data_IF_157593048140
#
_entry.id   IF_157593048140
#
_cell.length_a   1.000
_cell.length_b   1.000
_cell.length_c   1.000
_cell.angle_alpha   90.00
_cell.angle_beta   90.00
_cell.angle_gamma   90.00
#
_symmetry.space_group_name_H-M   'P 1'
#
loop_
_entity.id
_entity.type
_entity.pdbx_description
1 polymer ?
#
# COMPACT_ATOMS: atom_id res chain seq x y z
N UNK A 1 -9.60 6.94 9.36
CA UNK A 1 -8.56 6.12 9.17
C UNK A 1 -9.41 4.87 8.56
N UNK A 2 -8.88 4.46 7.03
CA UNK A 2 -9.24 3.22 6.24
C UNK A 2 -8.24 2.15 6.29
N UNK A 3 -7.89 1.49 6.58
CA UNK A 3 -7.50 0.12 6.71
C UNK A 3 -8.01 -1.05 5.13
N UNK A 4 -6.58 -1.93 4.27
CA UNK A 4 -7.69 -2.86 3.46
C UNK A 4 -6.21 -3.68 3.41
N UNK A 5 -7.07 -4.86 4.29
CA UNK A 5 -6.34 -6.16 4.06
C UNK A 5 -6.19 -6.76 5.42
N UNK A 6 -5.90 -8.20 5.37
CA UNK A 6 -5.86 -8.71 6.56
C UNK A 6 -4.40 -9.07 7.13
N UNK A 7 -3.81 -8.32 7.00
CA UNK A 7 -1.98 -8.46 7.74
C UNK A 7 -1.89 -7.35 8.47
N UNK A 8 -0.95 -7.21 9.43
CA UNK A 8 -0.28 -5.86 10.33
C UNK A 8 0.11 -5.21 9.56
N UNK A 9 1.02 -5.10 8.44
CA UNK A 9 0.83 -4.19 7.25
C UNK A 9 -0.55 -3.95 6.13
N UNK A 10 -0.63 -2.95 5.00
CA UNK A 10 -0.89 -3.27 4.10
C UNK A 10 -0.30 -2.73 3.03
N UNK A 11 -0.25 -3.13 1.80
CA UNK A 11 0.24 -1.98 0.61
C UNK A 11 -0.49 -1.74 0.42
N UNK A 12 -1.99 -2.28 0.29
CA UNK A 12 -3.53 -1.06 -0.83
C UNK A 12 -3.60 0.31 0.61
N UNK A 13 -3.73 0.03 1.53
CA UNK A 13 -4.52 1.24 1.62
C UNK A 13 -3.95 1.04 3.46
N UNK A 14 -3.01 1.61 4.45
CA UNK A 14 -2.93 1.64 5.71
C UNK A 14 -3.55 2.92 6.84
N UNK A 15 -3.11 2.75 7.89
CA UNK A 15 -4.09 3.79 8.87
C UNK A 15 -3.21 4.54 9.78
N UNK A 16 -1.66 4.25 9.33
CA UNK A 16 -0.89 4.94 9.68
C UNK A 16 -0.52 6.56 9.48
N UNK A 17 -0.97 7.09 8.56
CA UNK A 17 -0.83 8.07 7.51
C UNK A 17 -1.62 9.32 8.47
N UNK A 18 -1.66 10.50 8.20
CA UNK A 18 -2.31 11.55 9.02
C UNK A 18 -4.06 11.50 8.63
N UNK A 19 -4.96 11.69 9.15
CA UNK A 19 -6.15 11.48 9.05
C UNK A 19 -6.53 12.23 8.09
N UNK A 20 -7.73 11.81 6.57
CA UNK A 20 -7.96 12.37 5.80
C UNK A 20 -9.48 12.78 5.80
N UNK A 21 -10.34 13.63 4.84
CA UNK A 21 -11.74 13.32 4.26
C UNK A 21 -12.04 12.63 3.61
N UNK A 22 -13.38 11.73 3.44
CA UNK A 22 -13.60 10.74 3.05
C UNK A 22 -14.72 10.35 2.57
N UNK A 23 -14.75 9.90 1.71
CA UNK A 23 -16.61 8.51 1.42
C UNK A 23 -16.42 7.33 1.50
N UNK A 24 -16.87 7.10 2.31
CA UNK A 24 -16.94 5.37 1.76
C UNK A 24 -18.18 4.53 1.75
N UNK A 25 -18.39 3.69 0.48
CA UNK A 25 -19.73 2.94 -0.08
C UNK A 25 -19.64 1.87 0.33
N UNK A 26 -19.98 0.88 1.11
CA UNK A 26 -19.44 -0.60 1.15
C UNK A 26 -21.36 -1.16 0.76
N UNK A 27 -21.09 -1.36 -0.72
CA UNK A 27 -22.40 -2.68 -1.20
C UNK A 27 -21.74 -4.26 -1.23
N UNK A 28 -22.77 -4.86 0.22
CA UNK A 28 -22.90 -6.07 -0.20
C UNK A 28 -23.96 -6.83 -0.25
N UNK A 29 -23.61 -7.68 -1.57
CA UNK A 29 -24.55 -8.61 -2.41
C UNK A 29 -24.74 -10.25 -2.27
N UNK A 30 -24.99 -10.67 -1.58
CA UNK A 30 -24.66 -12.21 -1.61
C UNK A 30 -23.00 -12.46 -1.16
N UNK A 31 -22.03 -13.13 -1.57
CA UNK A 31 -21.24 -13.44 -1.71
C UNK A 31 -19.99 -12.09 -2.13
N UNK A 32 -20.85 -11.26 -2.56
CA UNK A 32 -19.43 -10.22 -3.02
C UNK A 32 -19.94 -8.61 -2.14
N UNK A 33 -19.07 -8.40 -1.83
CA UNK A 33 -18.69 -7.01 -1.20
C UNK A 33 -17.94 -6.21 -2.06
N UNK A 34 -18.54 -4.96 -2.68
CA UNK A 34 -17.70 -3.70 -3.34
C UNK A 34 -17.71 -2.48 -2.63
N UNK A 35 -16.70 -1.47 -2.36
CA UNK A 35 -16.38 -0.71 -1.57
C UNK A 35 -15.69 0.20 -2.60
N UNK A 36 -16.35 1.77 -2.59
CA UNK A 36 -15.77 2.39 -3.56
C UNK A 36 -15.51 3.18 -2.19
N UNK A 37 -14.16 4.39 -1.85
CA UNK A 37 -13.79 5.11 -1.11
C UNK A 37 -12.91 6.28 -1.82
N UNK A 38 -13.70 7.51 -1.39
CA UNK A 38 -13.63 8.68 -2.37
C UNK A 38 -12.69 9.52 -1.28
N UNK A 39 -11.37 9.89 -1.44
CA UNK A 39 -10.43 10.28 -0.05
C UNK A 39 -10.43 11.54 -0.84
N UNK A 40 -9.77 13.05 -0.25
CA UNK A 40 -9.02 13.85 -0.46
C UNK A 40 -7.70 13.56 0.84
N UNK A 41 -6.77 14.34 -0.02
CA UNK A 41 -5.31 14.46 0.39
C UNK A 41 -4.71 15.35 0.37
N UNK A 42 -3.33 15.72 1.36
CA UNK A 42 -2.43 17.17 0.99
C UNK A 42 -1.27 16.56 0.85
N UNK A 43 -0.90 17.22 -0.33
CA UNK A 43 0.11 17.53 -0.97
C UNK A 43 1.05 18.93 -0.21
N UNK A 44 1.77 18.77 0.84
CA UNK A 44 2.52 19.77 1.45
C UNK A 44 4.06 20.49 1.06
N UNK A 45 4.31 20.02 0.04
CA UNK A 45 5.70 20.17 -0.36
C UNK A 45 5.06 20.81 -1.86
N UNK A 46 4.03 21.06 -2.32
CA UNK A 46 3.52 21.82 -3.45
C UNK A 46 3.03 23.34 -2.38
N UNK A 47 2.89 24.12 -3.01
CA UNK A 47 2.26 25.51 -2.73
C UNK A 47 1.48 26.18 -3.83
N UNK A 48 0.36 26.26 -3.94
CA UNK A 48 -0.28 27.78 -4.60
C UNK A 48 0.32 28.97 -4.10
N UNK A 49 -0.10 30.18 -4.82
CA UNK A 49 0.13 31.36 -4.18
C UNK A 49 -0.52 31.38 -2.72
N UNK A 50 0.18 32.46 -2.27
CA UNK A 50 -0.33 31.95 -0.27
C UNK A 50 -0.05 31.36 0.67
N UNK A 51 0.86 30.24 0.60
CA UNK A 51 1.31 29.03 1.83
C UNK A 51 -0.28 28.48 1.42
N UNK A 52 -0.94 28.11 0.12
CA UNK A 52 -2.12 26.88 0.08
C UNK A 52 -1.90 25.59 -0.28
N UNK A 53 -1.88 24.62 0.93
CA UNK A 53 -1.32 23.51 0.13
C UNK A 53 -1.94 22.75 -0.99
N UNK A 54 -1.31 22.40 -2.11
CA UNK A 54 -2.49 21.30 -2.53
C UNK A 54 -2.58 20.11 -2.47
N UNK A 55 -4.13 19.98 -2.92
CA UNK A 55 -4.84 19.53 -2.73
C UNK A 55 -4.80 18.11 -3.81
N UNK A 56 -5.36 17.15 -3.62
CA UNK A 56 -5.33 15.81 -4.41
C UNK A 56 -6.29 14.60 -3.80
N UNK A 57 -6.51 13.64 -4.44
CA UNK A 57 -7.86 12.61 -4.45
C UNK A 57 -7.20 11.43 -4.69
N UNK A 58 -8.41 10.56 -4.29
CA UNK A 58 -8.20 9.06 -4.71
C UNK A 58 -9.70 8.51 -5.08
N UNK A 59 -9.41 7.92 -5.98
CA UNK A 59 -10.76 6.80 -6.10
C UNK A 59 -10.42 5.70 -5.63
N UNK A 60 -10.78 4.30 -5.00
CA UNK A 60 -10.17 3.25 -4.77
C UNK A 60 -11.28 2.25 -4.56
N UNK A 61 -11.37 1.20 -5.54
CA UNK A 61 -12.47 0.27 -5.39
C UNK A 61 -11.76 -0.52 -5.03
N UNK A 62 -12.49 -1.73 -4.13
CA UNK A 62 -12.30 -3.21 -3.87
C UNK A 62 -13.13 -3.99 -4.11
N UNK A 63 -13.22 -4.88 -4.67
CA UNK A 63 -14.19 -5.97 -5.01
C UNK A 63 -14.04 -7.19 -4.15
N UNK A 64 -14.45 -7.68 -3.37
CA UNK A 64 -14.06 -9.14 -2.71
C UNK A 64 -15.21 -9.75 -2.34
N UNK A 65 -15.16 -11.56 -2.94
CA UNK A 65 -15.38 -12.40 -3.32
C UNK A 65 -15.69 -13.63 -2.44
N UNK A 66 -16.71 -14.11 -1.47
CA UNK A 66 -16.63 -14.96 -1.11
C UNK A 66 -16.31 -16.64 -1.94
N UNK A 67 -14.93 -17.14 -1.86
CA UNK A 67 -15.08 -18.65 -3.15
C UNK A 67 -15.79 -19.64 -2.23
N UNK A 68 -15.41 -19.77 -0.79
CA UNK A 68 -16.04 -20.86 0.19
C UNK A 68 -15.78 -19.92 1.15
N UNK A 69 -16.65 -20.95 2.44
CA UNK A 69 -16.88 -20.77 3.94
C UNK A 69 -15.55 -19.73 4.26
N UNK A 70 -14.40 -20.38 3.75
CA UNK A 70 -13.04 -20.09 4.60
C UNK A 70 -12.21 -19.38 3.17
N UNK A 71 -12.42 -18.94 2.14
CA UNK A 71 -11.56 -18.28 1.22
C UNK A 71 -12.20 -16.92 0.92
N UNK A 72 -12.13 -15.65 1.09
CA UNK A 72 -11.97 -14.61 0.73
C UNK A 72 -10.69 -14.19 -0.48
N UNK A 73 -11.16 -13.66 -1.91
CA UNK A 73 -10.51 -13.16 -2.59
C UNK A 73 -10.62 -11.97 -3.09
N UNK A 74 -10.24 -10.77 -3.15
CA UNK A 74 -10.43 -9.12 -3.71
C UNK A 74 -9.39 -9.02 -4.73
N UNK A 75 -9.98 -8.11 -5.30
CA UNK A 75 -8.84 -7.19 -6.13
C UNK A 75 -9.53 -5.92 -6.67
N UNK A 76 -8.59 -4.51 -6.54
CA UNK A 76 -8.96 -3.36 -6.66
C UNK A 76 -7.75 -2.68 -7.40
N UNK A 77 -8.60 -1.75 -7.48
CA UNK A 77 -8.28 -0.51 -8.17
C UNK A 77 -7.69 0.91 -7.68
N UNK A 78 -6.86 1.79 -7.33
CA UNK A 78 -6.73 2.91 -6.94
C UNK A 78 -6.55 3.71 -7.85
N UNK A 79 -6.84 4.68 -7.89
CA UNK A 79 -6.46 6.07 -8.55
C UNK A 79 -6.16 7.44 -7.75
N UNK A 80 -5.11 8.04 -8.52
CA UNK A 80 -4.94 8.88 -7.52
C UNK A 80 -4.71 10.26 -8.72
N UNK A 81 -5.15 11.57 -8.45
CA UNK A 81 -5.36 12.87 -9.71
C UNK A 81 -5.21 13.88 -8.84
N UNK A 82 -4.98 14.70 -9.36
CA UNK A 82 -5.17 16.05 -8.95
C UNK A 82 -4.88 17.05 -10.41
N UNK A 83 -5.96 17.75 -10.29
CA UNK A 83 -6.62 18.66 -11.03
C UNK A 83 -5.87 20.25 -10.90
N UNK A 84 -4.83 20.65 -11.29
CA UNK A 84 -4.35 22.11 -10.68
C UNK A 84 -4.95 22.77 -11.30
N UNK A 85 -5.73 24.10 -10.75
CA UNK A 85 -6.29 25.14 -11.18
C UNK A 85 -4.82 26.22 -10.50
N UNK A 86 -4.07 27.16 -11.16
CA UNK A 86 -3.13 28.20 -10.66
C UNK A 86 -4.06 29.19 -9.63
N UNK A 87 -5.51 29.35 -9.43
CA UNK A 87 -6.16 29.65 -8.65
C UNK A 87 -6.55 29.02 -7.68
N UNK A 88 -7.02 27.79 -7.24
CA UNK A 88 -7.40 26.81 -6.80
C UNK A 88 -6.94 25.50 -6.63
N UNK A 89 -6.89 25.02 -5.13
CA UNK A 89 -6.23 23.82 -4.77
C UNK A 89 -6.91 22.89 -5.27
N UNK A 90 -6.57 22.15 -6.26
CA UNK A 90 -7.12 20.61 -6.71
C UNK A 90 -8.90 20.83 -6.56
N UNK A 91 -9.50 20.10 -7.96
CA UNK A 91 -10.85 19.62 -7.97
C UNK A 91 -11.10 18.78 -7.73
N UNK A 92 -11.90 18.14 -7.71
CA UNK A 92 -12.61 16.86 -7.69
C UNK A 92 -13.19 16.16 -8.70
N UNK A 93 -12.43 15.55 -9.65
CA UNK A 93 -12.90 14.93 -10.84
C UNK A 93 -14.33 13.91 -10.47
N UNK A 94 -15.48 14.27 -11.68
CA UNK A 94 -16.18 13.73 -11.16
C UNK A 94 -16.77 12.16 -11.93
N UNK A 95 -15.73 12.03 -13.39
CA UNK A 95 -16.15 10.78 -13.57
C UNK A 95 -15.65 9.90 -12.79
N UNK A 96 -14.35 9.85 -11.79
CA UNK A 96 -14.01 8.92 -11.05
C UNK A 96 -15.25 8.40 -9.61
N UNK A 97 -16.48 9.31 -9.71
CA UNK A 97 -17.11 8.53 -8.89
C UNK A 97 -17.83 7.51 -9.88
N UNK A 98 -17.71 7.30 -11.17
CA UNK A 98 -18.16 5.86 -11.31
C UNK A 98 -17.62 4.69 -10.97
N UNK A 99 -18.59 3.81 -10.18
CA UNK A 99 -18.31 2.76 -9.25
C UNK A 99 -17.53 1.35 -9.93
N UNK A 100 -17.76 1.33 -11.93
CA UNK A 100 -16.97 0.14 -12.77
C UNK A 100 -15.72 0.41 -12.03
N UNK A 101 -15.37 -0.88 -11.45
CA UNK A 101 -13.28 -1.57 -11.38
C UNK A 101 -13.10 -1.48 -12.52
N UNK A 102 -11.93 -1.30 -12.68
CA UNK A 102 -11.03 -1.26 -13.65
C UNK A 102 -11.10 -0.57 -14.99
N UNK A 103 -12.47 0.37 -14.86
CA UNK A 103 -12.57 1.43 -15.71
C UNK A 103 -11.61 2.32 -16.57
N UNK A 104 -10.74 2.77 -15.52
CA UNK A 104 -9.81 3.40 -15.91
C UNK A 104 -8.21 2.75 -16.28
N UNK A 105 -8.22 1.70 -15.55
CA UNK A 105 -7.12 0.55 -16.69
C UNK A 105 -7.45 0.47 -18.09
N UNK A 106 -8.82 0.26 -18.44
CA UNK A 106 -8.92 0.28 -19.74
C UNK A 106 -9.28 1.71 -20.35
N UNK A 107 -9.34 2.64 -19.58
CA UNK A 107 -9.19 3.97 -19.92
C UNK A 107 -7.40 4.65 -19.93
N UNK A 108 -6.95 4.33 -19.62
CA UNK A 108 -5.11 4.09 -19.78
C UNK A 108 -4.36 3.96 -21.61
N UNK A 109 -5.81 3.29 -22.21
CA UNK A 109 -5.32 3.53 -23.57
C UNK A 109 -6.04 4.97 -24.39
N UNK A 110 -6.37 5.52 -23.50
CA UNK A 110 -6.53 7.07 -23.97
C UNK A 110 -6.07 8.42 -22.92
N UNK A 111 -4.58 8.00 -23.26
CA UNK A 111 -3.79 9.25 -22.66
C UNK A 111 -4.02 9.58 -21.04
N UNK A 112 -4.67 9.22 -20.39
CA UNK A 112 -4.56 9.65 -18.65
C UNK A 112 -3.51 9.53 -17.86
N UNK A 113 -2.68 10.79 -17.57
CA UNK A 113 -1.47 11.15 -16.81
C UNK A 113 -1.88 10.66 -15.37
N UNK A 114 -3.23 10.23 -15.10
CA UNK A 114 -3.43 10.14 -13.32
C UNK A 114 -2.53 8.63 -12.93
N UNK A 115 -2.07 8.57 -11.65
CA UNK A 115 -1.28 7.29 -11.43
C UNK A 115 -1.98 6.44 -10.53
N UNK A 116 -1.72 4.92 -11.33
CA UNK A 116 -3.00 4.14 -11.10
C UNK A 116 -2.03 2.80 -10.33
N UNK A 117 -2.94 2.63 -9.09
CA UNK A 117 -2.19 1.12 -8.84
C UNK A 117 -3.32 -0.16 -8.40
N UNK A 118 -2.71 -1.46 -9.12
CA UNK A 118 -4.17 -2.56 -9.22
C UNK A 118 -3.17 -3.43 -8.62
N UNK A 119 -4.30 -4.24 -8.05
CA UNK A 119 -3.69 -5.44 -7.44
C UNK A 119 -4.88 -6.51 -6.72
N UNK A 120 -4.51 -7.36 -6.17
CA UNK A 120 -5.57 -8.21 -5.72
C UNK A 120 -5.14 -8.84 -4.27
N UNK A 121 -5.73 -9.31 -3.57
CA UNK A 121 -5.80 -9.79 -2.09
C UNK A 121 -6.21 -11.36 -1.95
N UNK A 122 -5.84 -11.66 -0.97
CA UNK A 122 -6.51 -13.44 -0.71
C UNK A 122 -6.45 -13.70 0.92
N UNK A 123 -7.75 -14.12 1.52
CA UNK A 123 -7.52 -14.41 2.61
C UNK A 123 -7.96 -16.52 2.75
N UNK A 124 -7.26 -16.57 3.20
CA UNK A 124 -7.99 -18.10 3.29
C UNK A 124 -7.42 -18.90 4.75
N UNK A 125 -8.45 -19.25 5.57
CA UNK A 125 -8.19 -20.24 6.69
C UNK A 125 -8.72 -21.52 6.79
N UNK A 126 -7.93 -22.22 7.35
CA UNK A 126 -7.81 -23.83 7.26
C UNK A 126 -6.89 -24.43 8.30
N UNK A 127 -7.13 -25.71 8.28
CA UNK A 127 -7.05 -26.59 9.58
C UNK A 127 -7.59 -25.93 10.93
N UNK A 128 -8.74 -25.44 11.06
CA UNK A 128 -9.39 -24.00 11.93
C UNK A 128 -7.84 -23.46 12.70
N UNK A 129 -7.32 -23.51 12.30
CA UNK A 129 -6.42 -22.29 13.37
C UNK A 129 -5.08 -21.89 12.84
N UNK A 130 -5.38 -21.90 11.45
CA UNK A 130 -4.91 -21.09 10.95
C UNK A 130 -5.15 -20.17 10.36
N UNK A 131 -4.86 -19.23 9.45
CA UNK A 131 -5.40 -18.04 8.31
C UNK A 131 -3.95 -17.32 7.70
N UNK A 132 -3.76 -18.16 6.16
CA UNK A 132 -3.04 -17.24 5.74
C UNK A 132 -3.97 -15.98 4.73
N UNK A 133 -2.80 -15.10 4.63
CA UNK A 133 -3.69 -13.84 4.06
C UNK A 133 -2.37 -12.85 3.09
N UNK A 134 -2.31 -12.98 1.63
CA UNK A 134 -1.98 -12.40 0.95
C UNK A 134 -2.09 -10.77 0.41
N UNK A 135 -1.07 -10.04 -0.14
CA UNK A 135 -1.81 -8.94 -1.40
C UNK A 135 -0.78 -8.69 -2.55
N UNK A 136 -1.46 -8.66 -3.74
CA UNK A 136 -0.07 -8.37 -4.54
C UNK A 136 -0.70 -7.21 -5.27
N UNK A 137 0.48 -6.06 -5.33
CA UNK A 137 0.15 -4.89 -6.01
C UNK A 137 1.21 -4.77 -7.53
N UNK A 138 0.27 -3.76 -8.18
CA UNK A 138 0.87 -3.48 -9.72
C UNK A 138 1.27 -1.90 -9.72
N UNK A 139 1.61 -1.05 -9.79
CA UNK A 139 1.98 0.36 -10.19
C UNK A 139 2.76 0.52 -11.14
N UNK A 140 2.04 0.54 -12.64
CA UNK A 140 2.68 0.65 -13.69
C UNK A 140 3.18 -0.70 -14.20
N UNK A 141 2.53 -1.66 -14.95
CA UNK A 141 2.64 -3.22 -15.11
C UNK A 141 3.11 -3.33 -16.80
N UNK A 142 4.22 -3.64 -17.28
CA UNK A 142 4.69 -4.19 -18.70
C UNK A 142 5.12 -5.24 -18.47
N UNK A 143 4.18 -5.87 -19.75
CA UNK A 143 4.48 -7.53 -19.67
C UNK A 143 5.37 -8.03 -20.28
N UNK A 144 5.74 -7.27 -21.41
CA UNK A 144 7.02 -7.52 -22.24
C UNK A 144 7.98 -7.64 -21.00
N UNK A 145 8.03 -6.69 -20.65
CA UNK A 145 9.37 -6.43 -19.38
C UNK A 145 9.68 -7.34 -18.10
N UNK A 146 8.29 -7.39 -17.68
CA UNK A 146 7.72 -8.31 -16.79
C UNK A 146 8.10 -10.01 -17.07
N UNK A 147 7.87 -10.65 -18.28
CA UNK A 147 8.13 -11.79 -18.76
C UNK A 147 9.72 -12.11 -19.19
N UNK A 148 10.43 -11.21 -19.67
CA UNK A 148 11.79 -10.95 -19.85
C UNK A 148 12.51 -11.23 -18.49
N UNK A 149 12.36 -11.06 -17.88
CA UNK A 149 12.76 -11.29 -16.52
C UNK A 149 13.89 -10.41 -15.68
N UNK A 150 13.74 -9.37 -16.71
CA UNK A 150 14.37 -7.38 -16.57
C UNK A 150 14.15 -7.25 -15.43
N UNK A 151 14.73 -6.79 -14.81
CA UNK A 151 14.62 -5.51 -13.89
C UNK A 151 14.69 -4.97 -13.44
N UNK A 152 13.55 -4.57 -15.16
CA UNK A 152 13.54 -2.85 -15.31
C UNK A 152 12.78 -2.23 -14.49
N UNK A 153 13.27 -0.67 -14.19
CA UNK A 153 12.60 0.16 -13.28
C UNK A 153 11.13 -0.14 -13.66
N UNK A 154 10.32 0.36 -14.69
CA UNK A 154 8.89 0.27 -15.08
C UNK A 154 8.11 -0.66 -14.40
N UNK A 155 8.70 -2.55 -14.06
CA UNK A 155 8.10 -3.02 -13.32
C UNK A 155 8.22 -2.68 -12.16
N UNK A 156 7.12 -2.20 -11.77
CA UNK A 156 6.80 -1.44 -10.15
C UNK A 156 5.72 -2.38 -9.55
N UNK A 157 5.74 -3.35 -8.68
CA UNK A 157 5.55 -4.49 -8.07
C UNK A 157 5.56 -4.64 -6.60
N UNK A 158 4.73 -5.39 -6.04
CA UNK A 158 4.53 -4.84 -4.31
C UNK A 158 4.03 -6.47 -4.17
N UNK A 159 4.06 -7.49 -3.14
CA UNK A 159 3.55 -8.56 -2.16
C UNK A 159 3.97 -8.55 -0.91
N UNK A 160 2.62 -8.96 -0.26
CA UNK A 160 2.80 -9.31 0.88
C UNK A 160 2.11 -10.70 1.52
N UNK A 161 2.50 -11.86 2.21
CA UNK A 161 2.38 -13.35 2.66
C UNK A 161 2.42 -12.66 4.45
N UNK A 162 1.11 -13.39 4.56
CA UNK A 162 1.42 -13.69 6.62
C UNK A 162 0.65 -14.93 6.52
N UNK A 163 0.71 -15.31 7.42
CA UNK A 163 0.28 -16.45 8.44
C UNK A 163 -0.01 -16.32 9.68
N UNK A 164 -1.38 -16.22 10.27
CA UNK A 164 -2.11 -16.43 11.79
C UNK A 164 -2.78 -17.88 12.16
N UNK A 165 -1.09 -18.47 13.20
CA UNK A 165 -1.51 -19.64 14.22
C UNK A 165 -2.39 -18.83 15.62
N UNK A 166 -3.51 -19.47 15.65
CA UNK A 166 -4.33 -19.25 16.66
C UNK A 166 -4.22 -20.61 17.58
N UNK A 167 -4.44 -20.17 19.00
CA UNK A 167 -3.93 -21.22 20.28
C UNK A 167 -2.69 -22.04 19.67
N UNK A 168 -1.69 -21.46 19.42
CA UNK A 168 0.01 -21.76 19.21
C UNK A 168 0.26 -22.82 20.30
N UNK A 169 0.45 -24.20 19.82
CA UNK A 169 0.32 -25.57 20.78
C UNK A 169 -0.96 -25.90 21.76
N UNK A 170 -1.65 -25.29 21.36
CA UNK A 170 -3.16 -25.92 21.98
C UNK A 170 -3.20 -25.13 23.12
N UNK A 171 -2.42 -23.97 23.48
CA UNK A 171 -2.60 -22.82 24.60
C UNK A 171 -3.45 -21.92 24.39
N UNK A 172 -4.48 -22.05 24.56
CA UNK A 172 -5.54 -20.93 24.77
C UNK A 172 -5.17 -19.58 24.98
N UNK A 173 -5.83 -18.54 23.55
CA UNK A 173 -5.71 -17.46 23.42
C UNK A 173 -3.67 -16.86 23.20
N UNK A 174 -3.34 -17.98 23.17
CA UNK A 174 -1.81 -17.76 22.54
C UNK A 174 -1.62 -17.68 20.78
N UNK A 175 -1.32 -16.39 20.16
CA UNK A 175 -1.61 -16.28 18.72
C UNK A 175 0.01 -15.70 18.18
N UNK A 176 -0.16 -16.65 17.35
CA UNK A 176 1.61 -16.21 16.63
C UNK A 176 0.98 -15.75 15.51
N UNK A 177 2.00 -14.65 14.55
CA UNK A 177 1.83 -13.80 13.33
C UNK A 177 3.11 -13.80 12.62
N UNK A 178 3.38 -13.84 11.09
CA UNK A 178 4.27 -14.27 10.41
C UNK A 178 3.68 -13.31 9.25
N UNK A 179 4.65 -12.26 9.06
CA UNK A 179 4.36 -11.34 8.11
C UNK A 179 5.75 -11.49 7.28
N UNK A 180 5.73 -11.10 5.78
CA UNK A 180 6.75 -10.73 4.47
C UNK A 180 6.11 -9.60 3.97
N UNK A 181 6.51 -8.49 3.88
CA UNK A 181 6.43 -7.79 2.56
C UNK A 181 7.45 -6.96 1.86
N UNK A 182 7.69 -6.86 0.68
CA UNK A 182 8.57 -6.69 -0.52
C UNK A 182 7.28 -5.44 -1.18
N UNK A 183 8.37 -4.52 -1.57
CA UNK A 183 7.62 -3.77 -2.74
C UNK A 183 9.35 -3.34 -3.55
N UNK A 184 9.31 -3.38 -4.67
CA UNK A 184 10.21 -2.62 -4.95
C UNK A 184 10.17 -1.01 -4.97
N UNK A 185 11.71 -1.14 -5.71
CA UNK A 185 11.64 0.60 -6.06
C UNK A 185 11.00 1.49 -7.11
N UNK A 186 10.82 2.50 -6.65
CA UNK A 186 9.32 3.64 -7.50
C UNK A 186 8.23 3.15 -7.60
N UNK A 187 7.61 1.94 -6.88
CA UNK A 187 6.23 1.85 -6.43
C UNK A 187 6.11 3.15 -5.72
N UNK A 188 4.19 3.48 -5.96
CA UNK A 188 3.59 4.29 -5.48
C UNK A 188 4.64 6.20 -5.67
N UNK A 189 5.35 6.01 -6.61
CA UNK A 189 5.67 6.93 -7.44
C UNK A 189 5.27 7.31 -8.57
N UNK A 190 4.95 8.12 -9.29
CA UNK A 190 4.95 9.15 -10.00
C UNK A 190 5.65 10.24 -11.27
N UNK A 191 5.23 10.37 -11.98
CA UNK A 191 6.15 11.42 -12.85
C UNK A 191 5.85 12.89 -12.15
N UNK A 192 4.54 12.66 -11.81
CA UNK A 192 3.88 14.03 -11.31
C UNK A 192 4.03 13.53 -9.70
N UNK A 193 4.52 14.14 -9.61
CA UNK A 193 4.74 14.07 -7.98
C UNK A 193 3.19 13.92 -7.01
N UNK A 194 2.54 15.50 -6.89
CA UNK A 194 1.04 15.61 -6.53
C UNK A 194 0.38 13.86 -6.65
N UNK A 195 0.18 13.47 -7.60
CA UNK A 195 0.06 12.20 -8.00
C UNK A 195 0.38 10.99 -7.58
N UNK A 196 1.87 11.08 -6.33
CA UNK A 196 2.19 9.77 -5.29
C UNK A 196 1.27 9.49 -4.19
N UNK A 197 1.53 8.51 -3.79
CA UNK A 197 0.25 7.26 -3.09
C UNK A 197 0.81 8.00 -1.36
N UNK A 198 0.75 9.33 -1.15
CA UNK A 198 1.07 9.81 -0.13
C UNK A 198 0.18 10.97 0.73
N UNK A 199 0.47 11.34 1.64
CA UNK A 199 -0.73 12.01 2.45
C UNK A 199 0.02 12.89 3.28
N UNK A 200 0.59 14.19 3.49
CA UNK A 200 1.07 14.69 4.55
C UNK A 200 2.71 14.18 4.17
N UNK A 201 3.29 13.98 3.57
CA UNK A 201 4.90 13.18 3.41
C UNK A 201 4.61 11.75 3.40
N UNK A 202 3.60 11.26 3.87
CA UNK A 202 3.38 9.94 4.47
C UNK A 202 3.16 9.02 3.63
N UNK A 203 3.54 8.18 3.33
CA UNK A 203 3.06 6.71 2.81
C UNK A 203 1.35 6.14 3.02
N UNK A 204 0.52 6.43 2.23
CA UNK A 204 -0.86 5.52 2.34
C UNK A 204 -0.78 3.99 2.25
N UNK A 205 0.58 3.41 2.10
CA UNK A 205 0.58 1.99 1.94
C UNK A 205 1.17 1.48 3.19
N UNK A 206 2.43 0.95 2.87
CA UNK A 206 3.31 0.38 3.98
C UNK A 206 4.34 1.67 4.14
N UNK A 207 4.82 2.20 5.80
CA UNK A 207 5.53 3.11 6.14
C UNK A 207 6.55 3.38 5.97
N UNK A 208 6.90 1.90 5.12
CA UNK A 208 8.52 1.96 4.84
C UNK A 208 8.45 2.53 2.64
N UNK A 209 6.93 2.51 2.32
CA UNK A 209 7.25 3.28 0.87
C UNK A 209 7.61 2.54 0.15
N UNK A 210 8.78 2.27 -0.29
CA UNK A 210 9.32 1.48 -1.59
C UNK A 210 10.82 1.24 -1.34
N UNK A 211 11.47 0.36 -2.65
CA UNK A 211 12.81 -0.34 -2.47
C UNK A 211 12.72 -1.06 -1.07
N UNK A 212 12.23 -1.87 -0.48
CA UNK A 212 12.10 -2.57 0.96
C UNK A 212 11.79 -4.06 0.97
N UNK A 213 12.26 -4.67 1.53
CA UNK A 213 12.00 -5.85 2.47
C UNK A 213 11.71 -6.25 3.85
N UNK A 214 10.56 -6.23 4.70
CA UNK A 214 10.16 -6.51 5.64
C UNK A 214 9.79 -7.69 6.04
N UNK A 215 10.46 -8.28 7.05
CA UNK A 215 9.57 -9.55 8.16
C UNK A 215 9.42 -9.19 9.51
N UNK A 216 7.95 -9.69 9.87
CA UNK A 216 7.27 -9.29 11.05
C UNK A 216 7.17 -10.19 11.97
N UNK A 217 6.88 -10.43 12.69
CA UNK A 217 6.82 -11.68 13.77
C UNK A 217 5.86 -10.85 14.85
N UNK A 218 4.81 -11.45 15.16
CA UNK A 218 3.67 -10.68 16.40
C UNK A 218 3.49 -12.11 17.08
N UNK A 219 3.81 -11.99 18.53
CA UNK A 219 3.05 -12.96 19.50
C UNK A 219 2.10 -12.19 20.72
N UNK A 220 0.96 -12.85 20.90
CA UNK A 220 0.02 -12.24 21.40
C UNK A 220 -0.49 -13.24 22.26
N UNK A 221 -1.00 -13.06 23.48
CA UNK A 221 -0.82 -14.05 24.49
C UNK A 221 -1.85 -12.95 25.92
N UNK A 222 -3.07 -13.85 25.65
CA UNK A 222 -3.86 -13.44 26.74
C UNK A 222 -4.37 -14.55 27.41
N UNK A 223 -3.48 -14.09 28.79
CA UNK A 223 -3.85 -15.75 29.64
C UNK A 223 -5.56 -15.68 30.68
N UNK A 224 -5.63 -14.03 31.11
CA UNK A 224 -6.51 -13.59 31.46
C UNK A 224 -7.67 -12.77 30.95
N UNK A 225 -8.80 -12.66 31.05
CA UNK A 225 -9.80 -11.70 30.33
C UNK A 225 -8.92 -10.30 30.29
N UNK A 226 -8.52 -9.84 31.56
CA UNK A 226 -7.99 -8.53 31.83
C UNK A 226 -6.49 -8.13 31.49
N UNK A 227 -5.77 -9.51 31.38
CA UNK A 227 -4.31 -9.28 31.12
C UNK A 227 -3.94 -9.68 29.64
N UNK A 228 -3.12 -8.75 28.64
CA UNK A 228 -2.77 -8.93 27.60
C UNK A 228 -1.41 -8.77 27.49
N UNK A 229 -0.85 -9.94 26.48
CA UNK A 229 1.02 -9.19 26.36
C UNK A 229 1.08 -9.00 24.37
N UNK A 230 1.44 -8.59 24.07
CA UNK A 230 1.92 -8.02 22.87
C UNK A 230 3.60 -8.31 22.58
N UNK A 231 3.94 -8.92 22.03
CA UNK A 231 5.29 -9.06 21.42
C UNK A 231 5.22 -8.96 19.94
N UNK A 232 6.50 -7.81 19.49
CA UNK A 232 6.23 -7.26 17.95
C UNK A 232 7.81 -7.09 17.47
N UNK A 233 8.54 -8.47 16.89
CA UNK A 233 9.58 -7.75 16.47
C UNK A 233 9.90 -7.80 14.76
N UNK A 234 10.21 -6.78 14.23
CA UNK A 234 10.12 -6.36 12.59
C UNK A 234 11.77 -6.38 12.27
N UNK A 235 11.98 -7.21 11.64
CA UNK A 235 13.33 -6.59 10.74
C UNK A 235 13.02 -6.33 9.26
N UNK A 236 13.79 -4.97 8.73
CA UNK A 236 14.13 -4.25 7.62
C UNK A 236 14.87 -3.90 7.11
N UNK A 237 14.98 -4.11 5.55
CA UNK A 237 15.83 -3.60 4.77
C UNK A 237 15.39 -2.98 3.73
N UNK A 238 15.99 -1.46 3.63
CA UNK A 238 15.52 -0.91 2.74
C UNK A 238 16.73 0.27 1.78
N UNK A 239 16.93 0.17 0.68
CA UNK A 239 17.68 1.27 -0.10
C UNK A 239 17.03 2.28 -0.03
N UNK A 240 17.92 3.97 0.81
CA UNK A 240 17.27 4.90 0.81
C UNK A 240 18.03 5.84 -0.38
N UNK A 241 17.22 6.80 -0.52
CA UNK A 241 17.95 7.78 -1.63
C UNK A 241 19.09 8.41 -0.76
N UNK A 242 20.12 8.98 -1.60
CA UNK A 242 20.99 9.95 -0.25
C UNK A 242 21.04 10.80 -0.75
N UNK A 243 20.99 11.94 0.32
CA UNK A 243 20.76 12.99 0.53
C UNK A 243 22.35 14.15 0.01
N UNK A 244 23.13 13.43 -0.40
CA UNK A 244 24.40 13.66 -1.39
C UNK A 244 24.32 14.04 -2.71
N UNK A 245 23.31 13.26 -3.01
CA UNK A 245 23.12 12.78 -4.51
C UNK A 245 21.46 13.59 -4.65
N UNK A 246 21.18 13.42 -6.24
CA UNK A 246 19.96 13.89 -6.62
C UNK A 246 19.44 13.13 -7.29
N UNK A 247 20.42 12.08 -7.15
CA UNK A 247 19.33 10.28 -7.62
C UNK A 247 18.94 10.15 -7.22
N UNK A 248 17.71 9.74 -7.35
CA UNK A 248 16.20 8.90 -7.07
C UNK A 248 16.54 7.80 -7.23
N UNK A 249 16.68 6.67 -6.15
CA UNK A 249 16.94 5.12 -6.07
C UNK A 249 15.59 4.49 -5.97
N UNK A 250 14.27 5.46 -5.76
CA UNK A 250 12.83 4.75 -5.66
C UNK A 250 12.66 4.32 -4.37
N UNK A 251 13.54 4.70 -3.45
CA UNK A 251 12.93 4.01 -2.16
C UNK A 251 11.89 5.61 -1.32
N UNK A 252 12.55 6.58 -1.54
CA UNK A 252 11.62 7.91 -1.21
C UNK A 252 9.93 8.40 -2.36
N UNK A 253 8.74 7.74 -1.17
CA UNK A 253 7.57 7.41 -2.12
C UNK A 253 7.07 9.18 -2.28
N UNK A 254 7.79 9.91 -1.68
CA UNK A 254 7.63 11.69 -2.11
C UNK A 254 8.47 12.40 -2.64
N UNK A 255 8.82 11.46 -3.57
CA UNK A 255 9.77 11.84 -5.26
C UNK A 255 9.04 11.64 -6.18
N UNK A 256 9.28 12.62 -6.87
CA UNK A 256 8.65 12.21 -8.23
C UNK A 256 10.19 10.80 -9.43
N UNK A 257 9.79 9.96 -10.19
CA UNK A 257 10.64 9.50 -10.92
C UNK A 257 11.21 10.11 -11.93
N UNK A 258 11.42 11.53 -12.34
CA UNK A 258 11.45 12.31 -13.27
C UNK A 258 13.36 12.29 -13.76
N UNK A 259 13.99 12.06 -12.38
CA UNK A 259 15.35 11.46 -12.77
C UNK A 259 15.70 9.85 -12.35
N UNK A 260 15.62 9.13 -13.60
CA UNK A 260 15.84 7.67 -12.92
C UNK A 260 16.93 7.52 -12.91
N UNK A 261 17.08 6.34 -12.61
CA UNK A 261 18.61 5.58 -12.17
C UNK A 261 19.22 5.50 -13.42
N UNK A 262 20.84 5.57 -12.92
CA UNK A 262 21.53 5.14 -13.93
C UNK A 262 21.25 4.02 -14.84
N UNK A 263 20.13 3.92 -15.60
CA UNK A 263 19.87 2.58 -16.70
C UNK A 263 18.48 2.08 -16.19
N UNK A 264 18.46 1.15 -17.11
CA UNK A 264 16.62 0.59 -17.21
C UNK A 264 16.83 -0.60 -16.04
N UNK A 265 17.82 -1.03 -15.87
CA UNK A 265 17.70 -1.95 -14.54
C UNK A 265 17.78 -1.48 -13.21
N UNK A 266 17.14 -1.53 -12.24
CA UNK A 266 16.58 -1.38 -11.26
C UNK A 266 17.04 -2.48 -10.18
N UNK A 267 18.13 -3.09 -9.37
CA UNK A 267 17.88 -4.08 -8.29
C UNK A 267 17.09 -3.31 -7.23
N UNK A 268 17.03 -4.24 -5.87
CA UNK A 268 16.65 -4.05 -4.92
C UNK A 268 17.38 -3.49 -3.98
N UNK A 269 17.12 -2.67 -2.95
CA UNK A 269 17.75 -1.83 -1.79
C UNK A 269 19.13 -1.30 -2.31
N UNK A 270 19.14 -0.50 -3.89
CA UNK A 270 20.09 0.67 -4.35
C UNK A 270 20.00 1.75 -3.42
N UNK A 271 20.66 2.65 -3.82
CA UNK A 271 21.60 3.71 -3.27
C UNK A 271 21.97 3.02 -1.23
N UNK A 272 21.11 3.97 -0.34
CA UNK A 272 22.11 3.86 1.02
C UNK A 272 20.93 2.95 1.54
N UNK A 273 21.84 1.68 1.96
CA UNK A 273 21.01 0.66 2.51
C UNK A 273 20.92 0.52 4.42
N UNK A 274 19.75 0.87 4.44
CA UNK A 274 19.06 0.78 5.93
C UNK A 274 18.74 -0.42 6.59
N UNK A 275 19.25 -0.89 7.36
CA UNK A 275 19.04 -2.23 8.17
C UNK A 275 17.99 -2.07 9.56
N UNK A 276 16.78 -2.13 9.28
CA UNK A 276 16.34 -1.60 10.91
C UNK A 276 16.06 -2.95 12.04
N UNK A 277 16.20 -3.48 12.78
CA UNK A 277 15.57 -4.17 13.68
C UNK A 277 15.20 -3.52 15.03
N UNK A 278 13.42 -4.01 15.81
CA UNK A 278 13.24 -3.52 15.81
C UNK A 278 12.12 -4.46 17.17
N UNK A 279 11.86 -4.25 18.07
CA UNK A 279 11.41 -4.78 18.85
C UNK A 279 10.25 -4.04 20.21
N UNK A 280 9.14 -4.50 20.23
CA UNK A 280 7.90 -3.81 20.55
C UNK A 280 7.47 -4.84 21.39
N UNK A 281 7.97 -4.80 22.61
CA UNK A 281 6.61 -5.46 24.18
C UNK A 281 5.76 -4.41 24.40
N UNK A 282 4.36 -4.97 24.51
CA UNK A 282 3.12 -4.07 25.38
C UNK A 282 2.72 -5.32 26.25
N UNK A 283 2.29 -4.70 27.36
CA UNK A 283 1.15 -5.80 28.50
C UNK A 283 0.24 -4.22 28.80
N UNK A 284 -1.12 -4.82 29.05
CA UNK A 284 -2.52 -4.12 29.53
C UNK A 284 -3.18 -4.96 30.11
N UNK A 285 -3.51 -4.21 31.17
CA UNK A 285 -4.35 -4.80 32.39
C UNK A 285 -5.63 -3.73 32.56
#
# INVERSE_FOLDING_TARGET
>A
RNFIGNGYRSLILADQAAPNTFLKINTKVWKINYMNLYSMHTDNQGFIADSVTLRKFSALHHLSINLSKNITFGLFENIIFDRQDPRESGKFEIDYLNPLIFYRALEQGLNSTDNSVLGADIKWNFLTKFSFYGQLIFDEFRKKEFLAGDHAWVNKWGYQAGLKYINVGNMSNLDMQVEVNQVRPFVYQHLVRSQNWIHYNQSLANPLGANFRELIFILRYQPISRLCFNATYSYSKQGLDSSKTSTNFGGDVTRSYIIPPNGPVVPMFQGVVNQISAVSLNASY
#
